data_IF_599652913082
#
_entry.id   IF_599652913082
#
_cell.length_a   1.000
_cell.length_b   1.000
_cell.length_c   1.000
_cell.angle_alpha   90.00
_cell.angle_beta   90.00
_cell.angle_gamma   90.00
#
_symmetry.space_group_name_H-M   'P 1'
#
loop_
_entity.id
_entity.type
_entity.pdbx_description
1 polymer ?
#
# COMPACT_ATOMS: atom_id res chain seq x y z
N UNK A 1 5.46 5.57 10.10
CA UNK A 1 6.12 4.20 9.92
C UNK A 1 6.18 4.14 8.61
N UNK A 2 7.23 4.05 8.17
CA UNK A 2 8.05 3.96 6.70
C UNK A 2 7.78 2.90 6.19
N UNK A 3 7.38 2.61 4.89
CA UNK A 3 7.42 1.46 4.07
C UNK A 3 8.94 1.20 4.24
N UNK A 4 9.71 2.32 3.98
CA UNK A 4 11.13 1.46 3.47
C UNK A 4 11.93 1.47 4.50
N UNK A 5 12.72 0.56 4.89
CA UNK A 5 13.71 0.57 5.68
C UNK A 5 15.15 1.74 6.09
N UNK A 6 15.50 2.01 6.83
CA UNK A 6 16.89 3.39 6.05
C UNK A 6 17.93 2.59 5.43
N UNK A 7 18.26 1.44 5.51
CA UNK A 7 20.01 1.23 4.70
C UNK A 7 19.28 0.50 3.57
N UNK A 8 17.84 0.06 3.25
CA UNK A 8 17.44 -0.14 2.22
C UNK A 8 17.11 0.98 1.30
N UNK A 9 16.51 1.63 1.92
CA UNK A 9 16.14 3.21 0.84
C UNK A 9 17.22 3.50 0.31
N UNK A 10 18.37 3.51 1.21
CA UNK A 10 19.28 4.82 1.00
C UNK A 10 19.82 3.91 -0.37
N UNK A 11 20.37 2.74 -0.19
CA UNK A 11 20.80 1.70 -1.12
C UNK A 11 19.79 1.64 -2.69
N UNK A 12 18.31 1.53 -2.23
CA UNK A 12 17.66 1.65 -3.66
C UNK A 12 17.65 2.92 -4.46
N UNK A 13 17.93 4.57 -3.50
CA UNK A 13 18.21 4.94 -4.42
C UNK A 13 19.05 5.51 -5.09
N UNK A 14 20.19 5.44 -4.09
CA UNK A 14 21.77 5.55 -4.70
C UNK A 14 21.64 4.33 -6.73
N UNK A 15 21.13 3.02 -6.17
CA UNK A 15 21.01 2.73 -7.53
C UNK A 15 19.76 3.29 -8.88
N UNK A 16 19.22 4.54 -8.34
CA UNK A 16 18.44 4.77 -9.16
C UNK A 16 16.96 4.00 -9.20
N UNK A 17 16.32 3.18 -8.18
CA UNK A 17 15.49 2.30 -8.02
C UNK A 17 14.34 2.46 -7.17
N UNK A 18 14.28 3.36 -6.42
CA UNK A 18 13.80 4.09 -5.71
C UNK A 18 13.92 5.86 -6.17
N UNK A 19 12.65 6.61 -6.16
CA UNK A 19 12.52 8.10 -6.08
C UNK A 19 12.58 8.66 -4.76
N UNK A 20 12.89 10.28 -4.50
CA UNK A 20 12.72 10.48 -3.12
C UNK A 20 11.66 11.21 -2.94
N UNK A 21 11.03 10.79 -1.80
CA UNK A 21 9.05 11.38 -1.63
C UNK A 21 8.65 12.28 -2.73
N UNK A 22 7.24 12.23 -3.03
CA UNK A 22 6.85 13.35 -4.16
C UNK A 22 6.21 14.42 -2.20
N UNK A 23 5.71 15.70 -2.98
CA UNK A 23 4.77 16.28 -1.85
C UNK A 23 3.76 15.82 -1.20
N UNK A 24 3.19 14.60 -2.36
CA UNK A 24 2.09 14.29 -1.88
C UNK A 24 1.80 13.37 -1.16
N UNK A 25 3.29 12.63 -0.70
CA UNK A 25 3.82 11.44 0.42
C UNK A 25 4.07 9.98 -0.15
N UNK A 26 4.16 10.61 -1.93
CA UNK A 26 4.50 8.97 -2.50
C UNK A 26 5.64 8.78 -2.97
N UNK A 27 6.16 7.48 -3.33
CA UNK A 27 7.74 7.45 -4.35
C UNK A 27 7.22 6.34 -5.40
N UNK A 28 7.98 6.58 -6.41
CA UNK A 28 8.08 5.51 -7.41
C UNK A 28 9.53 4.34 -7.11
N UNK A 29 8.66 3.13 -6.89
CA UNK A 29 9.88 1.76 -6.92
C UNK A 29 9.90 1.36 -8.57
N UNK A 30 11.12 0.82 -8.87
CA UNK A 30 11.14 -0.26 -9.67
C UNK A 30 10.12 -1.51 -9.28
N UNK A 31 9.87 -1.85 -10.03
CA UNK A 31 8.55 -2.99 -9.87
C UNK A 31 9.15 -4.50 -9.55
N UNK A 32 10.43 -5.10 -9.89
CA UNK A 32 11.17 -6.06 -9.38
C UNK A 32 11.44 -5.80 -7.87
N UNK A 33 11.48 -4.78 -7.17
CA UNK A 33 11.54 -4.34 -6.01
C UNK A 33 10.34 -4.08 -4.88
N UNK A 34 9.06 -4.24 -5.43
CA UNK A 34 8.28 -4.12 -4.59
C UNK A 34 8.36 -5.73 -3.37
N UNK A 35 7.91 -6.56 -3.52
CA UNK A 35 7.78 -7.82 -2.80
C UNK A 35 9.12 -8.85 -2.89
N UNK A 36 8.58 -10.28 -2.32
CA UNK A 36 10.05 -10.63 -2.21
C UNK A 36 9.95 -12.20 -3.68
N UNK A 37 8.53 -11.86 -4.32
CA UNK A 37 8.16 -12.70 -5.73
C UNK A 37 8.54 -11.49 -7.38
N UNK A 38 8.70 -10.60 -6.92
CA UNK A 38 8.57 -9.30 -8.32
C UNK A 38 9.72 -9.37 -9.35
N UNK A 39 11.16 -9.99 -8.62
CA UNK A 39 11.84 -10.54 -9.49
C UNK A 39 12.20 -11.77 -10.25
N UNK A 40 11.05 -12.67 -9.96
CA UNK A 40 10.40 -13.28 -10.84
C UNK A 40 9.69 -12.82 -11.69
N UNK A 41 8.52 -12.29 -11.52
CA UNK A 41 6.97 -11.31 -11.84
C UNK A 41 7.69 -10.60 -12.91
N UNK A 42 8.88 -9.65 -13.01
CA UNK A 42 8.82 -8.76 -13.85
C UNK A 42 10.46 -8.97 -14.37
N UNK A 43 10.69 -10.15 -14.32
CA UNK A 43 11.83 -10.84 -14.68
C UNK A 43 12.24 -10.69 -16.16
N UNK A 44 11.58 -9.71 -17.52
CA UNK A 44 11.39 -9.18 -17.92
C UNK A 44 11.94 -7.81 -18.33
N UNK A 45 11.83 -7.14 -17.14
CA UNK A 45 12.08 -5.74 -16.78
C UNK A 45 13.20 -5.59 -16.40
N UNK A 46 14.32 -5.07 -17.12
CA UNK A 46 15.74 -4.81 -17.09
C UNK A 46 15.99 -3.75 -15.55
N UNK A 47 16.61 -3.99 -14.65
CA UNK A 47 16.92 -3.39 -13.16
C UNK A 47 18.49 -2.19 -14.25
N UNK A 48 17.86 -0.86 -14.29
CA UNK A 48 18.58 -0.06 -15.10
C UNK A 48 18.08 1.64 -14.32
N UNK A 49 18.90 2.01 -14.12
CA UNK A 49 18.56 3.19 -13.08
C UNK A 49 17.35 4.27 -13.56
N UNK A 50 17.47 4.28 -15.32
CA UNK A 50 16.12 4.96 -15.37
C UNK A 50 15.14 4.62 -15.99
N UNK A 51 14.74 3.15 -14.99
CA UNK A 51 13.21 2.61 -15.59
C UNK A 51 12.69 3.50 -14.23
N UNK A 52 12.89 4.13 -13.58
CA UNK A 52 11.70 4.51 -12.90
C UNK A 52 11.18 6.01 -13.55
N UNK A 53 11.70 6.40 -14.94
CA UNK A 53 10.88 7.24 -15.71
C UNK A 53 9.53 6.46 -16.41
N UNK A 54 10.00 5.07 -16.78
CA UNK A 54 8.59 4.86 -17.07
C UNK A 54 8.07 3.83 -16.19
N UNK A 55 6.11 4.10 -16.42
CA UNK A 55 5.14 3.62 -15.90
C UNK A 55 5.09 1.96 -16.15
N UNK A 56 5.82 1.76 -16.91
CA UNK A 56 5.57 0.12 -17.27
C UNK A 56 6.54 -0.74 -16.14
N UNK A 57 8.00 -0.04 -15.73
CA UNK A 57 8.95 -0.43 -15.39
C UNK A 57 9.00 -0.16 -13.79
N UNK A 58 8.19 1.16 -13.03
CA UNK A 58 7.29 1.75 -11.93
C UNK A 58 6.24 1.77 -11.63
N UNK A 59 5.77 1.68 -10.28
CA UNK A 59 5.20 1.21 -9.31
C UNK A 59 4.99 2.84 -8.30
N UNK A 60 3.70 3.61 -8.71
CA UNK A 60 4.02 4.52 -7.07
C UNK A 60 3.39 4.14 -6.14
N UNK A 61 3.88 4.28 -4.83
CA UNK A 61 3.35 3.68 -3.40
C UNK A 61 3.29 4.77 -2.64
N UNK A 62 3.09 4.80 -1.06
CA UNK A 62 3.05 5.85 -0.36
C UNK A 62 4.34 5.27 0.21
N UNK A 63 4.36 6.72 0.98
CA UNK A 63 5.76 6.58 1.53
C UNK A 63 5.77 6.03 3.35
N UNK A 64 4.67 6.00 3.68
CA UNK A 64 4.64 5.72 4.97
C UNK A 64 3.03 5.00 4.85
N UNK A 65 3.50 3.69 5.57
CA UNK A 65 2.02 3.14 5.70
C UNK A 65 0.89 3.94 6.99
N UNK A 66 1.17 4.70 7.58
CA UNK A 66 -0.22 5.69 7.98
C UNK A 66 -0.19 6.87 7.55
N UNK A 67 -0.88 7.31 6.55
CA UNK A 67 -0.88 8.63 6.00
C UNK A 67 -2.09 8.41 4.85
N UNK A 68 -2.78 9.73 4.68
CA UNK A 68 -3.53 9.82 3.33
C UNK A 68 -3.14 9.51 2.14
N UNK A 69 -1.72 8.81 1.74
CA UNK A 69 -1.65 8.88 0.43
C UNK A 69 -1.74 7.09 0.86
N UNK A 70 -1.74 6.48 1.67
CA UNK A 70 -2.03 4.97 2.05
C UNK A 70 -4.02 4.82 1.57
N UNK A 71 -4.52 5.99 1.77
CA UNK A 71 -5.76 5.89 1.95
C UNK A 71 -6.21 5.93 0.77
N UNK A 72 -5.47 6.61 0.04
CA UNK A 72 -5.88 6.75 -1.86
C UNK A 72 -5.38 5.54 -2.20
N UNK A 73 -4.17 5.31 -2.36
CA UNK A 73 -3.61 4.42 -2.32
C UNK A 73 -4.30 3.21 -2.49
N UNK A 74 -5.17 2.63 -1.30
CA UNK A 74 -6.20 1.73 -1.12
C UNK A 74 -7.14 1.57 -1.95
N UNK A 75 -7.36 2.51 -2.53
CA UNK A 75 -8.47 2.79 -3.42
C UNK A 75 -9.64 4.09 -3.33
N UNK A 76 -9.46 4.93 -2.16
CA UNK A 76 -10.54 5.92 -1.76
C UNK A 76 -10.16 7.29 -2.58
N UNK A 77 -10.91 8.08 -3.07
CA UNK A 77 -10.97 9.37 -3.46
C UNK A 77 -10.47 10.10 -2.82
N UNK A 78 -10.15 11.12 -3.01
CA UNK A 78 -9.28 12.19 -2.34
C UNK A 78 -10.48 12.90 -1.22
N UNK A 79 -12.00 13.02 -1.39
CA UNK A 79 -12.38 13.77 -0.33
C UNK A 79 -12.39 12.98 0.78
N UNK A 80 -12.86 11.68 0.53
CA UNK A 80 -13.07 9.99 1.02
C UNK A 80 -12.05 9.89 2.10
N UNK A 81 -10.72 10.11 1.51
CA UNK A 81 -9.29 9.45 2.11
C UNK A 81 -9.07 10.88 3.26
N UNK A 82 -9.11 12.12 3.06
CA UNK A 82 -9.04 13.28 3.80
C UNK A 82 -10.15 13.44 5.12
N UNK A 83 -11.28 13.06 4.94
CA UNK A 83 -12.57 12.46 5.42
C UNK A 83 -11.91 11.24 6.94
N UNK A 84 -11.44 10.32 6.00
CA UNK A 84 -11.57 9.29 6.67
C UNK A 84 -9.86 9.44 7.56
N UNK A 85 -8.67 9.90 7.12
CA UNK A 85 -7.92 10.75 7.72
C UNK A 85 -8.16 11.67 8.84
N UNK A 86 -8.77 12.66 9.02
CA UNK A 86 -9.71 13.51 9.82
C UNK A 86 -9.83 12.45 10.55
N UNK A 87 -10.89 11.47 10.69
CA UNK A 87 -11.22 10.53 11.90
C UNK A 87 -10.22 9.86 12.42
N UNK A 88 -9.45 9.17 11.56
CA UNK A 88 -8.19 8.63 12.35
C UNK A 88 -7.60 9.34 13.37
N UNK A 89 -7.68 10.82 12.54
CA UNK A 89 -6.53 11.75 14.22
C UNK A 89 -7.42 12.11 15.25
N UNK A 90 -8.54 12.05 15.25
CA UNK A 90 -9.54 12.24 15.86
C UNK A 90 -9.52 10.94 17.26
N UNK A 91 -9.40 9.96 16.75
CA UNK A 91 -9.47 8.72 17.68
C UNK A 91 -8.03 9.20 18.11
N UNK A 92 -6.63 9.19 17.83
CA UNK A 92 -5.82 9.20 18.67
C UNK A 92 -5.04 10.17 18.33
N UNK A 93 -5.12 10.78 19.44
CA UNK A 93 -5.44 12.80 19.70
C UNK A 93 -3.87 12.85 20.11
N UNK A 94 -3.52 11.61 20.81
CA UNK A 94 -1.83 11.47 21.44
C UNK A 94 -0.95 11.09 20.38
N UNK A 95 -1.22 10.57 19.29
CA UNK A 95 -0.44 10.26 18.60
C UNK A 95 0.05 8.50 19.02
N UNK A 96 -0.88 8.03 20.31
CA UNK A 96 -0.41 6.48 20.89
C UNK A 96 -1.06 5.63 20.28
N UNK A 97 -1.57 5.44 19.43
CA UNK A 97 -1.82 3.93 18.74
C UNK A 97 -0.36 3.41 18.06
N UNK A 98 0.21 2.83 19.36
CA UNK A 98 1.66 2.08 19.06
C UNK A 98 0.81 0.47 18.06
N UNK A 99 0.86 0.85 16.85
CA UNK A 99 0.60 -0.41 16.17
C UNK A 99 2.11 -1.06 16.35
N UNK A 100 2.06 -1.83 17.52
CA UNK A 100 3.14 -2.80 17.85
C UNK A 100 2.55 -4.42 18.38
N UNK A 101 3.40 -5.00 17.86
CA UNK A 101 2.70 -6.63 17.82
C UNK A 101 2.57 -7.30 19.02
N UNK A 102 2.36 -6.50 19.57
CA UNK A 102 1.78 -7.26 21.47
C UNK A 102 0.75 -6.36 22.03
N UNK A 103 -0.05 -5.25 21.74
CA UNK A 103 -1.47 -5.08 22.32
C UNK A 103 -2.81 -5.72 22.03
N UNK A 104 -2.56 -6.34 23.57
CA UNK A 104 -3.95 -7.48 23.38
C UNK A 104 -5.22 -6.84 23.88
N UNK A 105 -5.08 -5.36 24.09
CA UNK A 105 -5.79 -4.54 24.59
C UNK A 105 -6.63 -3.74 23.89
N UNK A 106 -7.15 -3.91 22.91
CA UNK A 106 -7.97 -3.00 21.95
C UNK A 106 -7.44 -2.00 21.66
N UNK A 107 -6.71 -2.74 20.55
CA UNK A 107 -5.90 -2.49 19.54
C UNK A 107 -7.00 -2.27 18.28
N UNK A 108 -7.47 -1.02 17.58
CA UNK A 108 -8.53 -0.54 16.73
C UNK A 108 -7.31 -0.37 15.65
N UNK A 109 -6.37 -1.16 14.71
CA UNK A 109 -5.67 -0.61 13.96
C UNK A 109 -6.23 0.35 12.78
N UNK A 110 -4.88 0.59 12.07
CA UNK A 110 -5.27 1.88 10.85
C UNK A 110 -5.77 1.02 9.90
N UNK A 111 -5.78 -0.43 9.59
CA UNK A 111 -6.50 -1.17 8.56
C UNK A 111 -8.06 -1.66 8.95
N UNK A 112 -7.82 -1.38 10.16
CA UNK A 112 -9.82 -1.50 10.62
C UNK A 112 -10.23 -0.51 10.78
N UNK A 113 -9.67 0.82 11.06
CA UNK A 113 -10.23 1.95 10.73
C UNK A 113 -10.42 1.99 9.50
N UNK A 114 -9.76 1.82 7.96
CA UNK A 114 -9.96 1.69 6.93
C UNK A 114 -11.20 1.03 6.78
N UNK A 115 -11.04 0.07 7.22
CA UNK A 115 -12.26 -1.16 6.46
C UNK A 115 -13.61 -0.84 7.27
N UNK A 116 -13.28 0.46 8.45
CA UNK A 116 -14.56 0.43 9.10
C UNK A 116 -15.16 1.32 8.42
N UNK A 117 -14.54 2.03 7.95
CA UNK A 117 -15.23 3.86 7.15
C UNK A 117 -15.93 2.85 5.87
N UNK A 118 -15.35 2.13 5.10
CA UNK A 118 -16.36 1.63 4.14
C UNK A 118 -17.80 0.70 4.94
N UNK A 119 -17.68 0.40 5.87
CA UNK A 119 -18.77 -0.59 6.84
C UNK A 119 -20.00 0.70 7.39
N UNK A 120 -19.30 1.78 7.46
CA UNK A 120 -19.85 2.41 8.34
C UNK A 120 -21.21 3.69 7.51
N UNK A 121 -21.18 3.38 6.54
CA UNK A 121 -22.06 4.42 5.82
C UNK A 121 -23.02 3.42 5.12
N UNK A 122 -23.22 2.16 5.10
CA UNK A 122 -23.71 1.61 3.93
C UNK A 122 -25.54 1.59 4.29
N UNK A 123 -25.81 2.06 3.27
CA UNK A 123 -27.91 2.19 3.04
C UNK A 123 -27.91 1.21 1.96
N UNK A 124 -28.04 -0.02 2.56
CA UNK A 124 -28.84 -0.71 1.64
C UNK A 124 -27.47 -1.58 0.25
N UNK A 125 -26.98 -2.90 0.77
CA UNK A 125 -26.61 -3.56 0.40
C UNK A 125 -27.04 -3.82 -1.71
N UNK A 126 -26.14 -3.50 -2.53
CA UNK A 126 -26.43 -3.99 -3.71
C UNK A 126 -26.38 -5.21 -4.18
N UNK A 127 -27.47 -5.97 -4.11
CA UNK A 127 -27.15 -7.74 -5.14
C UNK A 127 -27.81 -7.55 -6.43
N UNK A 128 -27.24 -6.42 -7.25
CA UNK A 128 -27.59 -6.26 -8.78
C UNK A 128 -26.60 -6.80 -9.56
N UNK A 129 -27.16 -7.61 -11.05
CA UNK A 129 -26.60 -7.40 -12.25
C UNK A 129 -26.39 -5.99 -12.78
N UNK A 130 -27.20 -5.04 -12.40
CA UNK A 130 -27.08 -3.99 -12.74
C UNK A 130 -25.72 -3.11 -12.12
N UNK A 131 -24.80 -2.90 -13.58
CA UNK A 131 -23.19 -2.38 -13.67
C UNK A 131 -23.55 -0.89 -12.85
N UNK A 132 -25.04 -0.05 -13.68
CA UNK A 132 -24.86 1.19 -13.32
C UNK A 132 -25.09 1.34 -11.88
N UNK A 133 -25.79 0.51 -11.29
CA UNK A 133 -25.84 0.67 -9.49
C UNK A 133 -24.83 0.01 -8.66
N UNK A 134 -24.10 -0.61 -9.14
CA UNK A 134 -22.59 -0.93 -8.65
C UNK A 134 -21.85 0.43 -8.65
N UNK A 135 -21.95 1.45 -9.70
CA UNK A 135 -20.98 2.35 -10.39
C UNK A 135 -21.62 3.26 -9.40
N UNK A 136 -22.85 3.55 -8.95
CA UNK A 136 -23.24 4.16 -8.30
C UNK A 136 -23.29 4.45 -6.73
N UNK A 137 -23.17 3.08 -6.13
CA UNK A 137 -22.76 2.36 -4.96
C UNK A 137 -21.38 2.41 -4.63
N UNK A 138 -20.69 2.07 -5.37
CA UNK A 138 -19.10 2.64 -5.18
C UNK A 138 -18.83 4.32 -5.19
N UNK A 139 -19.53 4.99 -6.26
CA UNK A 139 -18.82 6.40 -5.62
C UNK A 139 -19.45 7.06 -4.94
N UNK A 140 -20.84 6.34 -4.25
CA UNK A 140 -21.06 7.11 -2.76
C UNK A 140 -20.40 6.50 -1.53
N UNK A 141 -19.55 5.26 -1.44
CA UNK A 141 -18.36 4.90 -0.75
C UNK A 141 -17.43 5.38 -1.01
N UNK A 142 -17.41 6.90 -1.98
CA UNK A 142 -16.56 7.11 -2.17
C UNK A 142 -14.42 6.82 -2.63
N UNK A 143 -15.22 5.32 -3.64
CA UNK A 143 -14.14 5.17 -4.04
C UNK A 143 -13.75 5.77 -5.24
N UNK A 144 -12.56 5.35 -5.91
CA UNK A 144 -11.95 6.48 -6.73
C UNK A 144 -12.10 5.92 -8.13
N UNK A 145 -12.19 6.21 -9.20
CA UNK A 145 -12.36 6.01 -10.63
C UNK A 145 -11.24 4.96 -11.25
N UNK A 146 -10.08 4.81 -10.82
CA UNK A 146 -9.15 3.49 -10.97
C UNK A 146 -9.61 2.69 -10.30
N UNK A 147 -10.30 2.30 -8.99
CA UNK A 147 -10.65 1.30 -8.11
C UNK A 147 -11.64 0.54 -8.45
N UNK A 148 -12.81 1.99 -9.06
CA UNK A 148 -14.06 1.31 -9.83
C UNK A 148 -13.97 0.50 -11.05
N UNK A 149 -12.55 0.60 -11.51
CA UNK A 149 -13.15 0.39 -13.06
C UNK A 149 -12.05 -0.96 -12.78
N UNK A 150 -11.45 -1.50 -12.21
CA UNK A 150 -10.78 -1.93 -11.44
C UNK A 150 -12.02 -3.64 -10.73
N UNK A 151 -12.32 -3.24 -10.03
CA UNK A 151 -13.81 -4.32 -9.60
C UNK A 151 -14.72 -4.14 -10.67
N UNK A 152 -14.95 -3.31 -11.15
CA UNK A 152 -16.04 -3.31 -12.71
C UNK A 152 -15.34 -4.06 -13.60
N UNK A 153 -14.13 -4.20 -13.62
CA UNK A 153 -13.54 -5.16 -14.90
C UNK A 153 -14.21 -6.53 -15.56
N UNK A 154 -14.65 -6.71 -16.33
CA UNK A 154 -15.85 -8.30 -16.74
C UNK A 154 -15.14 -9.00 -16.45
N UNK A 155 -13.83 -9.17 -16.32
CA UNK A 155 -13.04 -10.89 -15.67
C UNK A 155 -13.21 -11.00 -14.59
N UNK A 156 -13.78 -9.95 -13.79
CA UNK A 156 -14.28 -10.38 -12.27
C UNK A 156 -15.44 -10.08 -11.67
N UNK A 157 -16.38 -10.36 -12.86
CA UNK A 157 -17.97 -10.27 -13.33
C UNK A 157 -18.56 -11.24 -12.70
N UNK A 158 -17.82 -12.61 -12.32
CA UNK A 158 -17.79 -13.88 -11.98
C UNK A 158 -17.92 -13.93 -10.14
N UNK A 159 -16.46 -13.04 -9.53
CA UNK A 159 -16.69 -13.11 -8.36
C UNK A 159 -17.48 -11.70 -7.67
N UNK A 160 -18.02 -10.80 -8.23
CA UNK A 160 -19.01 -9.92 -8.17
C UNK A 160 -20.11 -9.98 -8.15
N UNK A 161 -20.81 -11.47 -9.45
CA UNK A 161 -21.90 -11.78 -8.93
C UNK A 161 -22.54 -12.55 -7.89
N UNK A 162 -21.26 -13.24 -7.05
CA UNK A 162 -21.02 -14.36 -5.74
C UNK A 162 -20.91 -13.55 -4.78
N UNK A 163 -20.79 -12.42 -4.60
CA UNK A 163 -20.61 -11.45 -3.20
C UNK A 163 -21.10 -9.80 -3.56
N UNK A 164 -20.99 -9.35 -2.46
CA UNK A 164 -21.71 -8.15 -2.93
C UNK A 164 -21.09 -6.92 -3.17
N UNK A 165 -21.38 -5.17 -3.59
CA UNK A 165 -20.43 -4.71 -3.94
C UNK A 165 -19.33 -4.14 -2.88
N UNK A 166 -19.72 -4.09 -1.81
CA UNK A 166 -18.58 -4.09 -0.32
C UNK A 166 -17.78 -4.94 0.03
N UNK A 167 -18.10 -6.24 -0.16
CA UNK A 167 -17.20 -7.13 0.11
C UNK A 167 -16.18 -7.39 -0.96
N UNK A 168 -16.82 -6.68 -2.19
CA UNK A 168 -15.57 -6.48 -3.27
C UNK A 168 -14.97 -5.51 -2.94
N UNK A 169 -15.55 -4.42 -2.17
CA UNK A 169 -14.45 -3.17 -1.42
C UNK A 169 -13.67 -3.37 -0.83
N UNK A 170 -13.94 -4.15 0.47
CA UNK A 170 -13.36 -4.67 1.22
C UNK A 170 -12.34 -5.32 0.93
N UNK A 171 -12.20 -6.72 -0.08
CA UNK A 171 -11.35 -7.31 -0.58
C UNK A 171 -10.49 -6.70 -1.36
N UNK A 172 -10.58 -5.48 -1.92
CA UNK A 172 -9.55 -4.69 -2.64
C UNK A 172 -8.60 -3.85 -1.88
N UNK A 173 -9.23 -3.42 -1.04
CA UNK A 173 -8.71 -2.43 0.14
C UNK A 173 -7.40 -3.16 0.77
N UNK A 174 -8.04 -4.43 1.57
CA UNK A 174 -7.38 -5.53 2.05
C UNK A 174 -6.07 -5.95 0.99
N UNK A 175 -6.40 -6.35 -0.14
CA UNK A 175 -5.02 -6.73 -0.71
C UNK A 175 -4.15 -5.80 -1.49
N UNK A 176 -5.01 -4.73 -1.50
CA UNK A 176 -3.87 -3.40 -1.65
C UNK A 176 -3.06 -2.99 -0.51
N UNK A 177 -3.66 -3.24 0.95
CA UNK A 177 -3.34 -2.73 2.24
C UNK A 177 -1.98 -4.16 2.54
N UNK A 178 -2.64 -5.33 2.24
CA UNK A 178 -1.37 -6.52 2.45
C UNK A 178 -0.10 -6.20 1.69
N UNK A 179 -0.40 -5.18 0.00
CA UNK A 179 0.64 -5.41 -1.00
C UNK A 179 1.61 -4.23 0.01
N UNK A 180 1.26 -3.36 0.94
CA UNK A 180 2.56 -2.70 1.31
C UNK A 180 2.90 -3.26 2.32
N UNK A 181 2.59 -4.47 3.22
CA UNK A 181 2.77 -4.72 4.04
C UNK A 181 4.06 -6.16 3.54
N UNK A 182 3.78 -6.32 2.82
CA UNK A 182 4.76 -7.04 1.78
C UNK A 182 5.61 -6.76 1.33
N UNK A 183 5.79 -5.54 1.04
CA UNK A 183 6.82 -4.48 0.42
C UNK A 183 7.53 -4.07 1.65
N UNK A 184 7.09 -3.79 2.62
CA UNK A 184 7.37 -3.04 4.06
C UNK A 184 8.36 -4.28 4.57
N UNK A 185 7.41 -5.41 4.41
CA UNK A 185 8.33 -6.77 4.83
C UNK A 185 10.00 -7.29 4.21
N UNK A 186 9.69 -6.81 3.35
CA UNK A 186 10.41 -7.18 1.75
C UNK A 186 11.90 -6.30 1.87
N UNK A 187 11.11 -5.35 2.23
CA UNK A 187 11.83 -3.86 2.33
C UNK A 187 13.41 -3.84 3.42
N UNK A 188 13.00 -4.54 4.71
CA UNK A 188 13.26 -4.68 6.45
C UNK A 188 14.00 -5.78 6.15
N UNK A 189 13.74 -7.01 5.33
CA UNK A 189 14.17 -7.89 4.81
C UNK A 189 15.69 -7.38 4.35
N UNK A 190 15.87 -7.07 3.31
CA UNK A 190 17.14 -6.54 2.46
C UNK A 190 17.89 -5.86 3.25
N UNK A 191 17.31 -4.86 4.09
CA UNK A 191 17.72 -3.98 5.12
C UNK A 191 19.01 -4.80 6.05
N UNK A 192 17.97 -5.70 6.39
CA UNK A 192 18.90 -6.49 7.49
C UNK A 192 20.21 -7.61 6.95
N UNK A 193 20.30 -7.41 5.60
CA UNK A 193 20.93 -8.10 4.86
C UNK A 193 22.31 -7.51 4.60
N UNK A 194 22.10 -6.22 4.21
CA UNK A 194 22.82 -4.92 3.90
C UNK A 194 23.75 -4.60 5.29
N UNK A 195 23.17 -4.69 6.22
CA UNK A 195 23.12 -4.34 7.57
C UNK A 195 24.58 -5.61 8.07
N UNK A 196 24.17 -7.15 7.78
CA UNK A 196 24.93 -8.26 7.84
C UNK A 196 26.26 -7.98 6.77
N UNK A 197 26.10 -7.63 5.54
CA UNK A 197 27.03 -7.67 4.84
C UNK A 197 28.13 -6.16 5.13
N UNK A 198 27.46 -5.19 5.50
CA UNK A 198 28.51 -3.96 6.12
C UNK A 198 29.01 -4.60 7.57
N UNK A 199 28.91 -4.82 8.05
CA UNK A 199 28.94 -5.77 9.53
C UNK A 199 30.62 -6.66 9.30
N UNK A 200 30.25 -7.75 7.80
CA UNK A 200 31.32 -8.70 7.73
C UNK A 200 32.30 -7.87 7.03
N UNK A 201 32.20 -6.73 6.58
CA UNK A 201 33.14 -5.79 5.87
C UNK A 201 34.00 -5.04 6.45
N UNK A 202 33.72 -5.26 8.14
CA UNK A 202 34.58 -4.20 9.41
C UNK A 202 36.27 -4.69 9.07
N UNK A 203 36.79 -3.63 9.44
CA UNK A 203 38.30 -3.44 9.19
C UNK A 203 38.71 -4.95 9.75
N UNK A 204 39.61 -5.33 8.95
CA UNK A 204 40.39 -7.19 8.96
C UNK A 204 41.61 -6.47 9.91
N UNK A 205 42.16 -7.74 10.61
CA UNK A 205 43.04 -7.15 11.61
C UNK A 205 44.29 -6.80 11.28
N UNK A 206 44.17 -5.55 12.26
CA UNK A 206 45.99 -4.50 12.38
C UNK A 206 46.45 -5.87 12.94
N UNK A 207 47.47 -6.21 11.90
CA UNK A 207 48.51 -6.75 11.94
C UNK A 207 49.75 -5.85 12.22
N UNK A 208 50.20 -5.68 13.73
CA UNK A 208 51.83 -5.31 14.55
C UNK A 208 52.17 -6.31 14.36
#
# INVERSE_FOLDING_TARGET
MPIFAPIDEENLMSQGLLSPPSEHGTRRIHKRRLHQFSDREYSDIPLTPSSLSSDDSSSIIPENMLSIATIKYVGFDDATAHSIWRTWLTWTPDGRVQETENSKDCDFSFFEHLISSVIRHKPHDVFSEDDQEWRNLLQRMGIDQRTQNAIMDPFFKVCRLNGTCVECVEETVEARYRTLEMIQAESRKRDMELQRQRHRQGPGPQSS
#
